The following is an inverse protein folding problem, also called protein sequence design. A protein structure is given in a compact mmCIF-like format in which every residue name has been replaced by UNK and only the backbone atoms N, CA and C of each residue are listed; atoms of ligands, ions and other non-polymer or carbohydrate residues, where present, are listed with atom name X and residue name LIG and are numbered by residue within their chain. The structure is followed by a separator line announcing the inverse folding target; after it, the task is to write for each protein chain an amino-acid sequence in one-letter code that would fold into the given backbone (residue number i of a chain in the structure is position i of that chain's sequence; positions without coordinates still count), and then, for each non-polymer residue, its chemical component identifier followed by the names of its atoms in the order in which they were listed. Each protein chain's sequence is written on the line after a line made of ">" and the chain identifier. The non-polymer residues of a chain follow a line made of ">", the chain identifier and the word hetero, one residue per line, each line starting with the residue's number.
data_IF_060345514337
#
_entry.id   IF_060345514337
#
_cell.length_a   1.000
_cell.length_b   1.000
_cell.length_c   1.000
_cell.angle_alpha   90.00
_cell.angle_beta   90.00
_cell.angle_gamma   90.00
#
_symmetry.space_group_name_H-M   'P 1'
#
loop_
_entity.id
_entity.type
_entity.pdbx_description
1 polymer ?
#
# COMPACT_ATOMS: atom_id res chain seq x y z
N UNK A 1 10.43 -12.30 -5.68
CA UNK A 1 8.91 -13.23 -4.03
C UNK A 1 7.87 -13.02 -4.62
N UNK A 2 6.98 -13.91 -4.11
CA UNK A 2 5.44 -13.99 -4.49
C UNK A 2 4.67 -13.90 -3.22
N UNK A 3 4.20 -13.28 -2.53
CA UNK A 3 3.75 -13.21 -1.48
C UNK A 3 1.75 -13.33 -1.32
N UNK A 4 1.20 -14.07 -1.03
CA UNK A 4 -0.40 -14.35 -1.15
C UNK A 4 -0.65 -14.20 0.26
N UNK A 5 -2.12 -13.80 0.27
CA UNK A 5 -2.71 -14.26 2.04
C UNK A 5 -4.09 -12.93 2.09
N UNK A 6 -4.88 -13.50 2.69
CA UNK A 6 -5.91 -12.66 2.96
C UNK A 6 -6.52 -12.46 4.77
N UNK A 7 -6.97 -11.66 4.90
CA UNK A 7 -7.52 -11.30 6.34
C UNK A 7 -8.87 -10.69 5.99
N UNK A 8 -10.07 -11.25 6.85
CA UNK A 8 -11.34 -10.41 7.31
C UNK A 8 -11.56 -9.75 8.42
N UNK A 9 -11.85 -8.52 7.26
CA UNK A 9 -12.71 -7.19 8.06
C UNK A 9 -14.18 -7.44 9.13
N UNK A 10 -14.27 -6.78 10.20
CA UNK A 10 -15.54 -6.69 10.42
C UNK A 10 -15.99 -5.68 10.42
N UNK A 11 -16.18 -5.04 9.09
CA UNK A 11 -16.44 -3.74 8.43
C UNK A 11 -17.07 -4.02 7.15
N UNK A 12 -18.35 -2.99 6.55
CA UNK A 12 -18.45 -3.09 5.31
C UNK A 12 -17.31 -2.99 4.26
N UNK A 13 -17.43 -3.64 3.44
CA UNK A 13 -16.65 -3.70 2.11
C UNK A 13 -16.30 -2.57 1.34
N UNK A 14 -17.52 -1.35 1.09
CA UNK A 14 -16.75 0.06 0.96
C UNK A 14 -15.92 1.03 1.90
N UNK A 15 -16.07 1.08 3.43
CA UNK A 15 -15.36 1.25 4.29
C UNK A 15 -13.68 0.74 4.52
N UNK A 16 -13.94 -0.39 3.76
CA UNK A 16 -12.67 -0.97 3.60
C UNK A 16 -11.70 -0.87 2.72
N UNK A 17 -12.58 -0.58 1.45
CA UNK A 17 -11.69 0.23 0.09
C UNK A 17 -11.70 1.13 0.20
N UNK A 18 -12.03 2.25 1.13
CA UNK A 18 -11.49 3.89 0.76
C UNK A 18 -10.74 3.96 1.93
N UNK A 19 -10.37 3.14 3.12
CA UNK A 19 -9.58 3.20 4.20
C UNK A 19 -8.07 2.49 3.06
N UNK A 20 -7.85 1.46 2.65
CA UNK A 20 -7.04 1.27 1.83
C UNK A 20 -6.15 2.55 1.06
N UNK A 21 -7.19 3.42 0.61
CA UNK A 21 -6.68 4.23 -0.08
C UNK A 21 -6.12 5.66 0.52
N UNK A 22 -6.44 5.57 1.62
CA UNK A 22 -6.91 7.05 2.27
C UNK A 22 -4.85 7.38 3.12
N UNK A 23 -4.70 7.98 2.77
CA UNK A 23 -3.12 8.20 2.77
C UNK A 23 -2.75 8.21 4.81
N UNK A 24 -4.01 9.19 5.37
CA UNK A 24 -3.72 9.28 6.76
C UNK A 24 -4.40 7.75 7.48
N UNK A 25 -4.80 7.10 7.11
CA UNK A 25 -5.09 5.67 7.74
C UNK A 25 -3.65 4.72 7.14
N UNK A 26 -3.39 4.86 5.91
CA UNK A 26 -2.02 3.95 5.55
C UNK A 26 -0.44 4.43 6.18
N UNK A 27 -0.46 6.02 6.96
CA UNK A 27 1.02 6.14 7.16
C UNK A 27 0.07 5.68 8.81
N UNK A 28 -1.17 5.53 9.41
CA UNK A 28 -1.12 5.62 10.63
C UNK A 28 -0.69 3.93 10.86
N UNK A 29 -0.83 2.40 10.11
CA UNK A 29 -1.17 1.49 10.72
C UNK A 29 0.37 0.84 9.78
N UNK A 30 1.11 1.77 8.49
CA UNK A 30 2.09 1.08 8.01
C UNK A 30 3.55 1.37 9.11
N UNK A 31 3.70 0.20 9.46
CA UNK A 31 5.37 0.24 10.03
C UNK A 31 6.40 1.32 9.00
N UNK A 32 7.38 1.83 9.93
CA UNK A 32 8.39 3.28 9.61
C UNK A 32 7.67 4.30 8.45
N UNK A 33 6.40 4.21 8.30
CA UNK A 33 5.94 5.44 7.22
C UNK A 33 6.10 6.48 8.10
N UNK A 34 6.94 7.16 7.37
CA UNK A 34 7.45 8.80 7.88
C UNK A 34 6.49 9.69 6.95
N UNK A 35 5.88 9.56 5.96
CA UNK A 35 5.28 10.34 4.98
C UNK A 35 4.69 9.73 4.00
N UNK A 36 3.47 10.12 3.68
CA UNK A 36 2.68 9.74 2.50
C UNK A 36 1.56 10.99 1.89
N UNK A 37 2.29 11.37 0.86
CA UNK A 37 1.49 12.54 -0.10
C UNK A 37 0.80 12.06 -1.30
N UNK A 38 -0.69 12.53 -1.54
CA UNK A 38 -0.90 12.15 -2.66
C UNK A 38 -0.70 12.99 -3.56
N UNK A 39 0.37 12.95 -4.87
CA UNK A 39 0.72 13.59 -5.82
C UNK A 39 -0.31 13.29 -7.04
N UNK A 40 -1.23 12.72 -7.27
CA UNK A 40 -2.18 12.81 -8.13
C UNK A 40 -3.18 11.95 -8.31
N UNK A 41 -4.09 11.88 -9.42
CA UNK A 41 -5.31 10.77 -9.30
C UNK A 41 -4.02 9.44 -9.23
N UNK A 42 -5.02 8.74 -8.21
CA UNK A 42 -4.28 7.47 -7.69
C UNK A 42 -2.95 7.09 -7.98
N UNK A 43 -2.09 8.52 -7.66
CA UNK A 43 -0.58 8.32 -7.16
C UNK A 43 -0.31 8.76 -6.11
N UNK A 44 0.67 8.46 -5.26
CA UNK A 44 1.30 9.20 -4.11
C UNK A 44 2.98 8.30 -4.23
N UNK A 45 3.73 9.09 -3.41
CA UNK A 45 4.68 9.80 -3.15
C UNK A 45 4.90 9.59 -1.21
N UNK A 46 6.02 8.99 -0.77
CA UNK A 46 6.09 8.14 0.15
C UNK A 46 7.61 7.83 0.65
N UNK A 47 8.06 7.85 2.55
CA UNK A 47 9.46 8.05 2.55
C UNK A 47 9.07 6.57 3.97
N UNK A 48 9.66 5.29 3.86
CA UNK A 48 9.06 4.59 4.50
C UNK A 48 10.60 4.90 5.55
N UNK A 49 10.94 4.31 6.49
CA UNK A 49 11.95 3.76 7.69
C UNK A 49 11.66 2.07 8.72
N UNK A 50 12.06 1.60 7.42
CA UNK A 50 12.00 0.11 8.02
C UNK A 50 13.16 -0.72 8.65
N UNK A 51 12.72 -1.25 9.53
CA UNK A 51 13.81 -1.92 10.75
C UNK A 51 12.75 -3.12 11.04
N UNK A 52 13.29 -3.91 9.75
CA UNK A 52 12.53 -5.21 9.76
C UNK A 52 13.35 -6.53 9.48
N UNK A 53 14.09 -7.47 10.61
CA UNK A 53 14.76 -8.24 10.17
C UNK A 53 16.05 -8.11 9.82
N UNK A 54 17.02 -8.35 9.05
CA UNK A 54 18.04 -8.02 8.34
C UNK A 54 17.83 -6.74 7.72
N UNK A 55 16.79 -6.50 7.30
CA UNK A 55 16.27 -5.06 6.20
C UNK A 55 16.23 -4.22 7.15
N UNK A 56 17.04 -2.48 7.20
CA UNK A 56 17.46 -1.30 7.62
C UNK A 56 17.50 -0.56 6.52
N UNK A 57 16.71 0.48 6.71
CA UNK A 57 17.29 1.30 6.32
C UNK A 57 15.66 2.27 5.52
N UNK A 58 15.97 3.46 4.72
CA UNK A 58 15.47 4.64 4.44
C UNK A 58 14.65 4.45 3.11
N UNK A 59 13.78 4.51 2.90
CA UNK A 59 13.05 4.33 1.33
C UNK A 59 12.08 5.34 1.02
N UNK A 60 12.39 5.83 -0.11
CA UNK A 60 11.52 6.76 -0.99
C UNK A 60 11.03 6.09 -2.25
N UNK A 61 9.87 6.31 -2.52
CA UNK A 61 9.03 5.87 -4.14
C UNK A 61 7.81 6.26 -3.83
N UNK A 62 6.85 6.05 -4.82
CA UNK A 62 5.90 6.34 -5.53
C UNK A 62 4.67 4.92 -5.79
N UNK A 63 3.58 5.11 -5.43
CA UNK A 63 2.80 3.99 -5.73
C UNK A 63 1.58 4.92 -6.62
N UNK A 64 1.40 3.73 -7.61
CA UNK A 64 0.57 4.04 -8.62
C UNK A 64 -0.67 3.01 -8.86
N UNK A 65 -1.67 3.54 -8.20
CA UNK A 65 -2.87 2.33 -8.49
C UNK A 65 -3.60 2.44 -9.92
N UNK A 66 -4.14 0.97 -10.35
CA UNK A 66 -4.39 1.01 -11.86
C UNK A 66 -5.92 -0.26 -11.50
N UNK A 67 -6.48 0.01 -12.48
CA UNK A 67 -7.64 -0.95 -12.32
C UNK A 67 -8.78 -0.74 -11.72
N UNK A 68 -8.76 0.34 -11.25
CA UNK A 68 -9.64 0.55 -10.06
C UNK A 68 -11.32 -0.27 -10.18
N UNK A 69 -12.01 -0.72 -9.61
CA UNK A 69 -12.83 -1.43 -9.28
C UNK A 69 -13.74 -1.13 -7.57
N UNK A 70 -14.34 -0.18 -7.45
CA UNK A 70 -14.62 0.38 -6.26
C UNK A 70 -16.08 -0.55 -6.09
N UNK A 71 -16.29 -1.21 -5.03
CA UNK A 71 -15.27 -1.83 -3.40
C UNK A 71 -14.60 -2.89 -4.30
N UNK A 72 -14.73 -3.58 -4.83
CA UNK A 72 -14.04 -5.12 -5.32
C UNK A 72 -12.57 -4.85 -5.23
N UNK A 73 -11.80 -3.30 -5.65
CA UNK A 73 -9.89 -3.54 -5.60
C UNK A 73 -9.48 -3.15 -7.00
N UNK A 74 -7.93 -3.41 -6.98
CA UNK A 74 -7.37 -2.48 -7.40
C UNK A 74 -5.97 -3.41 -7.79
N UNK A 75 -4.53 -2.87 -8.77
CA UNK A 75 -4.31 -3.13 -9.25
C UNK A 75 -2.91 -2.10 -8.76
N UNK A 76 -2.10 -2.41 -7.59
CA UNK A 76 -1.61 -1.59 -7.11
C UNK A 76 0.12 -1.91 -7.46
N UNK A 77 0.96 -0.56 -7.69
CA UNK A 77 2.70 -0.75 -8.46
C UNK A 77 3.38 0.13 -7.86
N UNK A 78 4.44 -0.23 -6.97
CA UNK A 78 5.50 0.06 -6.23
C UNK A 78 6.93 0.66 -6.75
N UNK A 79 7.36 1.62 -7.01
CA UNK A 79 8.86 1.76 -7.31
C UNK A 79 9.66 2.73 -6.32
N UNK A 80 10.59 1.75 -5.31
CA UNK A 80 11.31 2.47 -3.93
C UNK A 80 11.97 2.11 -4.31
N UNK A 81 13.35 3.42 -3.82
CA UNK A 81 14.85 3.69 -3.88
C UNK A 81 15.09 4.08 -2.22
N UNK A 82 16.19 2.91 -1.68
CA UNK A 82 16.87 3.45 -0.61
C UNK A 82 18.18 3.31 -0.34
N UNK A 83 19.05 3.80 0.30
CA UNK A 83 20.11 3.51 0.32
C UNK A 83 20.50 1.36 0.24
N UNK A 84 19.58 0.63 1.16
CA UNK A 84 20.03 -0.60 1.06
C UNK A 84 19.79 -1.43 -0.42
N UNK A 85 19.12 -0.32 -1.61
CA UNK A 85 18.47 -0.50 -2.46
C UNK A 85 17.46 -0.23 -3.21
N UNK A 86 16.70 -0.74 -4.12
CA UNK A 86 15.44 -0.44 -4.83
C UNK A 86 14.55 -1.44 -4.71
N UNK A 87 13.24 -1.32 -4.68
CA UNK A 87 12.15 -2.36 -4.66
C UNK A 87 11.33 -1.78 -5.83
N UNK A 88 10.66 -2.73 -6.75
CA UNK A 88 9.54 -2.68 -7.72
C UNK A 88 8.76 -3.60 -7.39
N UNK A 89 7.33 -3.83 -7.01
CA UNK A 89 6.47 -4.46 -6.42
C UNK A 89 4.95 -3.80 -7.60
N UNK A 90 4.71 -5.20 -7.75
CA UNK A 90 2.94 -4.85 -8.54
C UNK A 90 2.56 -6.12 -7.47
N UNK A 91 0.79 -5.66 -6.62
CA UNK A 91 0.22 -6.51 -5.87
C UNK A 91 -0.94 -6.06 -6.78
N UNK A 92 -1.88 -7.40 -6.25
CA UNK A 92 -3.66 -7.37 -7.19
C UNK A 92 -3.91 -7.33 -5.51
N UNK A 93 -4.95 -6.17 -5.17
CA UNK A 93 -6.15 -6.50 -4.18
C UNK A 93 -7.37 -6.98 -4.88
N UNK A 94 -8.27 -7.39 -3.80
CA UNK A 94 -9.46 -8.41 -4.17
C UNK A 94 -10.21 -8.01 -2.81
N UNK A 95 -11.26 -7.37 -2.60
CA UNK A 95 -12.35 -7.22 -1.83
C UNK A 95 -13.47 -8.00 -1.80
N UNK A 96 -13.69 -8.82 -1.14
CA UNK A 96 -15.06 -9.80 -1.37
C UNK A 96 -15.97 -9.58 0.30
N UNK A 97 -17.36 -9.19 -0.54
CA UNK A 97 -17.99 -9.48 0.72
C UNK A 97 -17.82 -10.80 1.26
N UNK A 98 -18.34 -11.18 3.04
CA UNK A 98 -18.24 -12.85 3.37
C UNK A 98 -19.79 -12.60 3.77
N UNK A 99 -20.53 -13.24 3.47
CA UNK A 99 -22.14 -13.48 3.18
C UNK A 99 -22.31 -13.85 5.14
#
# INVERSE_FOLDING_TARGET
>A
MKIAGDYTFEAPQAMVYEALQDPEVLTAVMPGCEKLDKIGENEYEGALNIKIGPVQGKFMGKVRLENLREPEGYTMHVDGRGAPGFVKAQAEIQLDSTE
#
